data_IF_095315914164
#
_entry.id   IF_095315914164
#
_cell.length_a   1.000
_cell.length_b   1.000
_cell.length_c   1.000
_cell.angle_alpha   90.00
_cell.angle_beta   90.00
_cell.angle_gamma   90.00
#
_symmetry.space_group_name_H-M   'P 1'
#
loop_
_entity.id
_entity.type
_entity.pdbx_description
1 polymer ?
#
# COMPACT_ATOMS: atom_id res chain seq x y z
N UNK A 1 17.58 43.88 -30.67
CA UNK A 1 18.39 45.06 -29.23
C UNK A 1 17.66 44.65 -27.96
N UNK A 2 17.65 44.34 -26.83
CA UNK A 2 16.99 44.12 -25.93
C UNK A 2 16.03 45.76 -25.55
N UNK A 3 14.90 46.25 -25.91
CA UNK A 3 14.28 47.15 -24.85
C UNK A 3 13.62 47.22 -23.80
N UNK A 4 13.30 48.13 -23.23
CA UNK A 4 12.99 47.96 -21.72
C UNK A 4 11.56 47.62 -21.63
N UNK A 5 10.88 47.42 -22.89
CA UNK A 5 9.45 47.37 -23.21
C UNK A 5 9.70 45.57 -23.11
N UNK A 6 10.48 45.30 -23.90
CA UNK A 6 10.72 43.91 -24.33
C UNK A 6 10.83 43.05 -22.82
N UNK A 7 11.43 43.91 -21.78
CA UNK A 7 11.78 43.08 -20.35
C UNK A 7 10.86 43.45 -19.74
N UNK A 8 10.14 44.34 -19.30
CA UNK A 8 8.71 44.44 -18.50
C UNK A 8 8.04 43.03 -19.37
N UNK A 9 7.63 42.80 -20.47
CA UNK A 9 6.73 41.96 -20.99
C UNK A 9 7.40 40.52 -20.28
N UNK A 10 8.59 40.16 -20.28
CA UNK A 10 9.53 38.56 -20.57
C UNK A 10 9.19 38.90 -18.76
N UNK A 11 9.09 39.97 -18.00
CA UNK A 11 8.97 39.71 -16.39
C UNK A 11 7.38 39.36 -15.88
N UNK A 12 6.88 39.71 -17.10
CA UNK A 12 5.54 39.78 -16.69
C UNK A 12 4.89 38.19 -17.12
N UNK A 13 5.07 37.67 -18.37
CA UNK A 13 5.11 35.79 -18.23
C UNK A 13 6.18 35.63 -17.37
N UNK A 14 7.01 35.29 -17.23
CA UNK A 14 7.70 34.92 -15.80
C UNK A 14 6.98 34.71 -14.65
N UNK A 15 6.05 36.24 -13.92
CA UNK A 15 5.45 36.39 -13.01
C UNK A 15 4.84 35.49 -12.90
N UNK A 16 3.51 35.33 -14.27
CA UNK A 16 2.66 34.88 -14.86
C UNK A 16 2.58 33.15 -14.18
N UNK A 17 3.73 32.87 -14.89
CA UNK A 17 4.51 31.34 -14.26
C UNK A 17 4.50 30.82 -13.49
N UNK A 18 5.53 31.55 -12.28
CA UNK A 18 5.58 31.52 -11.06
C UNK A 18 4.51 31.30 -10.42
N UNK A 19 3.31 32.33 -10.30
CA UNK A 19 2.31 32.30 -9.88
C UNK A 19 1.57 30.66 -10.46
N UNK A 20 1.48 30.13 -11.39
CA UNK A 20 0.70 29.04 -12.06
C UNK A 20 1.63 28.26 -11.44
N UNK A 21 2.70 28.18 -11.26
CA UNK A 21 3.96 27.20 -10.68
C UNK A 21 3.98 26.35 -12.19
N UNK A 22 3.99 26.69 -13.21
CA UNK A 22 4.14 26.45 -14.55
C UNK A 22 5.78 25.99 -14.67
N UNK A 23 6.35 25.13 -14.71
CA UNK A 23 7.53 24.86 -14.99
C UNK A 23 7.70 23.95 -15.67
N UNK A 24 8.96 24.09 -16.58
CA UNK A 24 9.24 23.01 -18.01
C UNK A 24 10.91 22.84 -17.48
N UNK A 25 10.61 22.39 -16.51
CA UNK A 25 11.96 21.67 -15.88
C UNK A 25 11.78 20.74 -15.81
N UNK A 26 12.88 19.32 -15.99
CA UNK A 26 13.04 18.07 -16.25
C UNK A 26 12.76 17.03 -15.35
N UNK A 27 11.69 16.50 -14.91
CA UNK A 27 11.37 16.04 -14.12
C UNK A 27 12.20 14.54 -13.62
N UNK A 28 12.99 14.38 -12.39
CA UNK A 28 13.98 12.94 -12.04
C UNK A 28 13.43 12.10 -12.59
N UNK A 29 13.47 11.12 -13.48
CA UNK A 29 13.48 9.97 -13.64
C UNK A 29 13.35 9.21 -12.42
N UNK A 30 12.44 8.62 -11.72
CA UNK A 30 12.77 7.61 -10.59
C UNK A 30 12.77 6.51 -11.17
N UNK A 31 14.06 5.83 -10.52
CA UNK A 31 13.84 4.29 -11.50
C UNK A 31 12.63 3.50 -10.39
N UNK A 32 12.13 2.30 -11.15
CA UNK A 32 10.42 1.71 -10.63
C UNK A 32 11.81 1.33 -9.40
N UNK A 33 10.34 1.24 -8.58
CA UNK A 33 10.76 0.86 -6.93
C UNK A 33 10.06 -0.75 -7.05
N UNK A 34 11.36 -1.73 -7.08
CA UNK A 34 10.83 -3.16 -7.22
C UNK A 34 10.68 -2.85 -5.36
N UNK A 35 9.48 -2.65 -5.24
CA UNK A 35 9.03 -3.22 -3.84
C UNK A 35 8.72 -5.06 -3.48
N UNK A 36 9.78 -5.39 -2.94
CA UNK A 36 9.94 -6.92 -2.22
C UNK A 36 9.01 -7.69 -2.08
N UNK A 37 7.76 -6.89 -1.66
CA UNK A 37 6.54 -7.35 -1.13
C UNK A 37 5.35 -6.99 -1.89
N UNK A 38 5.30 -6.54 -3.11
CA UNK A 38 3.82 -6.17 -4.06
C UNK A 38 3.31 -7.02 -4.30
N UNK A 39 4.13 -8.46 -4.43
CA UNK A 39 3.70 -9.93 -4.93
C UNK A 39 2.37 -10.11 -4.79
N UNK A 40 1.57 -9.47 -3.56
CA UNK A 40 -0.13 -9.82 -3.73
C UNK A 40 -0.79 -9.63 -5.14
N UNK A 41 -0.50 -10.50 -5.86
CA UNK A 41 -1.16 -10.97 -6.97
C UNK A 41 -2.95 -10.51 -6.46
N UNK A 42 -3.86 -9.78 -7.33
CA UNK A 42 -5.46 -10.24 -6.58
C UNK A 42 -5.81 -12.13 -7.07
N UNK A 43 -6.32 -12.06 -6.29
CA UNK A 43 -6.34 -13.91 -5.75
C UNK A 43 -7.11 -13.64 -6.74
N UNK A 44 -7.15 -14.28 -8.05
CA UNK A 44 -8.33 -14.83 -9.18
C UNK A 44 -9.22 -15.70 -8.65
N UNK A 45 -10.85 -15.58 -8.39
CA UNK A 45 -11.31 -16.76 -8.10
C UNK A 45 -11.70 -17.33 -8.96
N UNK A 46 -10.94 -18.64 -8.94
CA UNK A 46 -11.47 -19.66 -10.01
C UNK A 46 -12.84 -20.08 -9.52
N UNK A 47 -13.49 -20.01 -11.03
CA UNK A 47 -15.38 -19.96 -11.11
C UNK A 47 -15.59 -21.88 -11.51
N UNK A 48 -14.42 -22.78 -11.54
CA UNK A 48 -14.74 -24.48 -12.21
C UNK A 48 -15.21 -24.56 -10.66
N UNK A 49 -15.38 -25.44 -10.68
CA UNK A 49 -16.10 -26.59 -9.36
C UNK A 49 -15.20 -27.07 -8.72
N UNK A 50 -15.10 -26.91 -7.04
CA UNK A 50 -13.93 -27.47 -6.79
C UNK A 50 -14.04 -28.64 -6.72
N UNK A 51 -13.06 -29.57 -7.23
CA UNK A 51 -12.63 -30.65 -7.24
C UNK A 51 -12.59 -31.48 -6.27
N UNK A 52 -12.15 -30.62 -4.66
CA UNK A 52 -12.01 -31.43 -3.26
C UNK A 52 -13.24 -31.08 -2.90
N UNK A 53 -13.77 -32.25 -1.73
CA UNK A 53 -14.51 -32.47 -1.20
C UNK A 53 -14.97 -30.91 0.77
N UNK A 54 -15.87 -30.93 0.65
CA UNK A 54 -15.68 -29.41 2.01
C UNK A 54 -15.20 -30.43 3.05
N UNK A 55 -15.20 -31.55 3.89
CA UNK A 55 -14.34 -32.17 4.76
C UNK A 55 -12.50 -32.11 4.20
N UNK A 56 -12.03 -32.51 3.10
CA UNK A 56 -10.85 -31.86 2.77
C UNK A 56 -10.31 -30.62 2.58
N UNK A 57 -11.42 -29.72 2.41
CA UNK A 57 -10.73 -28.54 2.60
C UNK A 57 -10.73 -27.85 3.95
N UNK A 58 -11.37 -28.84 5.26
CA UNK A 58 -10.93 -28.36 6.22
C UNK A 58 -9.84 -29.10 6.65
N UNK A 59 -9.95 -30.32 6.15
CA UNK A 59 -8.53 -30.93 6.65
C UNK A 59 -6.72 -30.19 6.08
N UNK A 60 -7.16 -30.03 4.73
CA UNK A 60 -5.82 -28.82 4.22
C UNK A 60 -5.78 -27.84 5.22
N UNK A 61 -6.93 -26.66 5.40
CA UNK A 61 -6.79 -25.57 5.81
C UNK A 61 -6.09 -25.60 7.52
N UNK A 62 -6.06 -26.90 7.78
CA UNK A 62 -5.90 -27.20 9.22
C UNK A 62 -4.23 -27.60 9.86
N UNK A 63 -4.15 -28.11 8.88
CA UNK A 63 -2.63 -28.49 8.45
C UNK A 63 -2.07 -27.23 7.66
N UNK A 64 -2.29 -26.18 6.80
CA UNK A 64 -2.13 -25.26 6.87
C UNK A 64 -1.85 -24.12 7.67
N UNK A 65 -2.49 -24.33 8.72
CA UNK A 65 -2.64 -23.25 10.24
C UNK A 65 -1.65 -23.77 10.82
N UNK A 66 -1.61 -25.28 11.17
CA UNK A 66 -0.43 -25.50 11.96
C UNK A 66 1.18 -25.88 11.19
N UNK A 67 0.91 -25.44 9.87
CA UNK A 67 2.45 -25.28 8.90
C UNK A 67 2.94 -24.16 9.14
N UNK A 68 3.78 -23.43 10.06
CA UNK A 68 3.97 -22.26 10.00
C UNK A 68 3.90 -21.62 8.30
N UNK A 69 3.41 -20.73 7.48
CA UNK A 69 3.08 -20.15 6.74
C UNK A 69 4.29 -20.45 5.71
N UNK A 70 4.33 -21.43 4.86
CA UNK A 70 5.56 -21.86 3.53
C UNK A 70 4.92 -20.41 2.30
N UNK A 71 5.91 -19.41 2.63
CA UNK A 71 5.07 -18.35 1.64
C UNK A 71 4.47 -19.28 -0.01
N UNK A 72 3.68 -18.11 -0.74
CA UNK A 72 2.92 -18.93 -1.32
C UNK A 72 3.64 -19.85 -2.93
N UNK A 73 3.86 -20.57 -2.74
CA UNK A 73 4.65 -21.45 -3.84
C UNK A 73 4.92 -20.28 -5.05
N UNK A 74 5.99 -20.15 -4.78
CA UNK A 74 6.29 -19.69 -6.42
C UNK A 74 5.90 -20.87 -7.43
N UNK A 75 5.49 -20.26 -8.36
CA UNK A 75 5.23 -21.44 -9.18
C UNK A 75 6.56 -22.35 -9.95
N UNK A 76 6.50 -23.59 -9.79
CA UNK A 76 8.02 -24.50 -10.11
C UNK A 76 8.37 -23.48 -11.47
N UNK A 77 7.87 -23.79 -12.51
CA UNK A 77 8.08 -23.02 -13.93
C UNK A 77 9.00 -21.54 -13.81
N UNK A 78 8.76 -20.99 -12.67
CA UNK A 78 9.04 -19.95 -12.77
C UNK A 78 10.78 -19.69 -12.35
N UNK A 79 10.94 -20.78 -11.10
CA UNK A 79 12.00 -21.41 -10.85
C UNK A 79 12.60 -22.30 -11.87
N UNK A 80 12.01 -23.13 -12.48
CA UNK A 80 12.96 -23.65 -13.73
C UNK A 80 13.49 -22.58 -14.94
N UNK A 81 12.44 -21.83 -15.25
CA UNK A 81 12.81 -20.76 -16.01
C UNK A 81 14.36 -19.75 -15.27
N UNK A 82 14.39 -19.34 -14.28
CA UNK A 82 15.32 -18.92 -13.78
C UNK A 82 16.17 -19.49 -13.97
N UNK A 83 16.48 -21.44 -13.00
CA UNK A 83 17.73 -21.61 -13.20
C UNK A 83 18.15 -21.73 -14.69
N UNK A 84 17.43 -21.63 -15.87
CA UNK A 84 17.76 -22.14 -17.09
C UNK A 84 18.40 -20.53 -17.10
N UNK A 85 17.78 -19.22 -17.34
CA UNK A 85 17.98 -18.39 -17.34
C UNK A 85 19.37 -17.87 -17.18
N UNK A 86 20.28 -18.42 -15.91
CA UNK A 86 21.25 -18.12 -14.98
C UNK A 86 22.47 -19.05 -15.69
N UNK A 87 22.24 -20.43 -16.25
CA UNK A 87 23.10 -21.50 -16.65
C UNK A 87 23.57 -20.88 -18.18
N UNK A 88 22.26 -20.09 -18.66
CA UNK A 88 22.05 -19.49 -20.25
C UNK A 88 23.42 -18.10 -19.79
N UNK A 89 23.10 -17.45 -19.10
CA UNK A 89 24.22 -16.11 -19.09
C UNK A 89 25.40 -16.54 -18.55
N UNK A 90 25.45 -17.33 -18.04
CA UNK A 90 26.98 -17.99 -17.69
C UNK A 90 27.62 -18.23 -18.65
N UNK A 91 27.55 -19.13 -19.80
CA UNK A 91 27.30 -19.04 -20.96
C UNK A 91 27.75 -18.41 -21.73
N UNK A 92 27.04 -17.07 -21.73
CA UNK A 92 26.92 -16.04 -22.87
C UNK A 92 28.02 -15.11 -22.23
N UNK A 93 28.17 -14.57 -20.59
CA UNK A 93 29.38 -14.45 -19.98
C UNK A 93 31.01 -15.07 -20.40
N UNK A 94 30.64 -16.07 -20.31
CA UNK A 94 32.12 -16.82 -20.95
C UNK A 94 32.54 -16.94 -22.31
N UNK A 95 31.31 -16.77 -22.84
CA UNK A 95 31.52 -16.79 -24.80
C UNK A 95 31.82 -15.52 -25.19
N UNK A 96 31.94 -14.23 -24.41
CA UNK A 96 32.32 -13.17 -24.49
C UNK A 96 33.63 -12.82 -23.87
N UNK A 97 34.28 -13.61 -23.35
CA UNK A 97 35.62 -13.02 -22.35
C UNK A 97 35.16 -12.64 -21.22
N UNK A 98 33.98 -12.33 -20.74
CA UNK A 98 32.91 -11.51 -19.50
C UNK A 98 33.49 -10.29 -19.92
N UNK A 99 33.55 -9.86 -21.49
CA UNK A 99 33.24 -8.54 -21.70
C UNK A 99 31.85 -7.92 -21.96
N UNK A 100 30.91 -8.11 -20.63
CA UNK A 100 29.30 -8.02 -20.36
C UNK A 100 28.59 -6.32 -19.42
N UNK A 101 28.34 -6.15 -20.00
CA UNK A 101 27.04 -5.33 -19.02
C UNK A 101 26.77 -5.71 -17.57
N UNK A 102 26.76 -5.58 -16.87
CA UNK A 102 26.68 -5.94 -15.18
C UNK A 102 25.14 -6.02 -14.84
N UNK A 103 24.69 -7.34 -14.15
CA UNK A 103 23.41 -7.30 -14.19
C UNK A 103 22.55 -6.06 -13.58
N UNK A 104 21.86 -5.42 -13.33
CA UNK A 104 21.43 -4.69 -12.90
C UNK A 104 21.01 -5.13 -11.06
N UNK A 105 21.56 -3.74 -10.32
CA UNK A 105 21.67 -4.50 -8.83
C UNK A 105 19.85 -4.54 -8.29
N UNK A 106 19.56 -5.98 -8.01
CA UNK A 106 18.13 -6.02 -7.83
C UNK A 106 18.55 -6.04 -6.37
N UNK A 107 17.68 -5.37 -5.10
CA UNK A 107 17.74 -5.22 -3.80
C UNK A 107 17.11 -6.40 -3.14
N UNK A 108 18.20 -7.60 -2.70
CA UNK A 108 18.69 -8.30 -1.92
C UNK A 108 18.54 -8.03 -0.63
N UNK A 109 17.71 -9.13 0.17
CA UNK A 109 17.59 -8.58 1.61
C UNK A 109 18.08 -9.83 2.41
N UNK A 110 19.60 -9.60 2.48
CA UNK A 110 20.51 -10.61 3.58
C UNK A 110 20.21 -10.44 5.49
N UNK A 111 19.54 -11.49 5.32
CA UNK A 111 19.58 -11.44 7.32
C UNK A 111 20.59 -12.16 7.56
N UNK A 112 21.46 -11.22 8.54
CA UNK A 112 23.05 -11.48 9.48
C UNK A 112 22.19 -11.82 10.39
N UNK A 113 22.63 -13.32 11.25
CA UNK A 113 22.86 -13.36 12.31
C UNK A 113 23.70 -12.80 13.56
N UNK A 114 23.18 -12.66 14.96
CA UNK A 114 24.78 -12.46 15.65
C UNK A 114 25.50 -13.47 15.91
N UNK A 115 26.61 -13.74 15.06
CA UNK A 115 27.36 -14.79 15.72
C UNK A 115 28.83 -13.70 15.74
N UNK A 116 30.11 -14.61 16.61
CA UNK A 116 31.44 -13.76 16.52
C UNK A 116 31.87 -14.21 15.22
N UNK A 117 32.62 -13.00 14.81
CA UNK A 117 33.30 -12.85 13.53
C UNK A 117 34.51 -14.33 13.04
N UNK A 118 34.71 -15.06 13.98
CA UNK A 118 35.41 -16.21 14.11
C UNK A 118 34.82 -17.84 13.67
N UNK A 119 33.52 -17.44 13.49
CA UNK A 119 32.58 -18.30 12.91
C UNK A 119 32.24 -18.33 11.57
N UNK A 120 32.59 -17.18 11.06
CA UNK A 120 32.17 -16.92 9.74
C UNK A 120 34.11 -16.88 8.51
N UNK A 121 34.90 -16.88 9.40
CA UNK A 121 36.48 -16.74 9.32
C UNK A 121 36.80 -18.18 8.76
N UNK A 122 38.11 -18.60 7.94
CA UNK A 122 38.91 -19.76 7.30
C UNK A 122 39.35 -20.08 8.35
N UNK A 123 39.34 -21.57 9.00
CA UNK A 123 40.39 -22.21 9.87
C UNK A 123 41.80 -21.63 9.44
N UNK A 124 42.89 -20.85 9.55
CA UNK A 124 43.55 -20.58 9.39
C UNK A 124 44.52 -20.14 10.57
N UNK A 125 45.41 -20.30 11.27
CA UNK A 125 46.50 -19.77 12.28
C UNK A 125 46.44 -18.35 12.38
N UNK A 126 46.39 -17.58 11.45
CA UNK A 126 46.37 -16.24 11.25
C UNK A 126 45.30 -15.09 12.44
N UNK A 127 46.13 -14.09 13.25
CA UNK A 127 45.06 -13.52 13.84
C UNK A 127 44.01 -13.11 13.45
N UNK A 128 42.77 -13.48 14.71
CA UNK A 128 41.39 -13.35 14.35
C UNK A 128 40.57 -12.35 15.06
N UNK A 129 39.66 -11.31 14.73
CA UNK A 129 39.02 -10.44 15.61
C UNK A 129 38.32 -11.20 16.67
N UNK A 130 38.04 -10.97 17.22
CA UNK A 130 37.29 -11.29 18.35
C UNK A 130 36.22 -10.92 18.78
N UNK A 131 35.63 -9.56 17.81
CA UNK A 131 34.29 -8.98 17.48
C UNK A 131 33.28 -9.79 16.74
N UNK A 132 31.85 -9.93 17.53
CA UNK A 132 30.35 -10.02 16.90
C UNK A 132 30.51 -9.31 16.04
N UNK A 133 29.68 -9.61 14.92
CA UNK A 133 29.11 -9.39 13.40
C UNK A 133 28.41 -7.75 13.37
N UNK A 134 27.17 -8.12 14.51
CA UNK A 134 26.29 -7.14 14.58
C UNK A 134 26.82 -6.23 15.48
N UNK A 135 26.37 -4.87 14.59
CA UNK A 135 27.06 -3.43 15.50
C UNK A 135 26.27 -2.96 16.83
N UNK A 136 27.12 -2.63 17.75
CA UNK A 136 26.06 -2.46 18.88
C UNK A 136 24.91 -1.55 18.29
N UNK A 137 24.55 -0.43 17.66
CA UNK A 137 23.74 0.03 16.95
C UNK A 137 22.51 -0.98 16.84
N UNK A 138 22.86 -1.94 15.99
CA UNK A 138 22.05 -2.88 15.58
C UNK A 138 21.55 -3.86 16.43
N UNK A 139 22.35 -4.15 17.81
CA UNK A 139 21.56 -4.46 18.84
C UNK A 139 20.56 -4.11 19.57
N UNK A 140 21.31 -2.79 19.47
CA UNK A 140 20.39 -1.60 20.67
C UNK A 140 20.18 -0.57 20.06
N UNK A 141 19.51 -0.14 19.32
CA UNK A 141 18.81 1.61 18.66
C UNK A 141 19.36 2.41 19.59
N UNK A 142 20.07 3.32 18.93
CA UNK A 142 20.34 4.51 19.59
C UNK A 142 18.88 5.52 20.06
N UNK A 143 18.94 6.09 21.27
CA UNK A 143 17.51 6.91 21.72
C UNK A 143 17.87 8.06 20.82
N UNK A 144 17.10 8.28 20.02
CA UNK A 144 16.75 9.32 18.88
C UNK A 144 16.65 11.03 19.56
N UNK A 145 16.39 11.14 20.76
CA UNK A 145 16.36 11.93 21.46
C UNK A 145 17.33 12.60 22.55
N UNK A 146 18.79 11.40 22.41
CA UNK A 146 20.05 11.60 23.39
C UNK A 146 19.67 11.45 24.62
N UNK A 147 19.65 12.01 25.78
CA UNK A 147 19.63 11.73 27.20
C UNK A 147 17.53 11.66 27.04
N UNK A 148 17.21 10.14 27.75
CA UNK A 148 15.88 10.08 27.99
C UNK A 148 15.44 10.90 29.56
N UNK A 149 15.01 12.27 28.84
CA UNK A 149 14.38 13.69 29.72
C UNK A 149 12.51 13.18 29.93
N UNK A 150 12.75 13.06 30.97
CA UNK A 150 10.90 12.80 31.29
C UNK A 150 10.22 14.11 31.07
N UNK A 151 8.68 14.40 30.36
CA UNK A 151 8.30 15.48 30.66
C UNK A 151 8.17 16.69 31.97
N UNK A 152 8.28 15.95 33.09
CA UNK A 152 8.80 16.54 34.02
C UNK A 152 9.94 17.32 34.18
N UNK A 153 10.82 16.53 34.03
CA UNK A 153 12.65 17.52 33.80
C UNK A 153 12.79 18.22 32.59
N UNK A 154 11.47 18.54 31.58
CA UNK A 154 11.65 19.46 30.72
C UNK A 154 11.41 20.52 31.02
N UNK A 155 12.52 21.63 30.16
CA UNK A 155 12.46 23.24 30.46
C UNK A 155 11.23 23.52 29.81
N UNK A 156 10.83 25.05 29.88
CA UNK A 156 9.54 25.24 28.87
C UNK A 156 10.80 25.42 27.59
N UNK A 157 11.42 26.12 27.40
CA UNK A 157 12.64 25.99 26.51
C UNK A 157 12.73 24.88 25.13
N UNK A 158 13.06 23.46 25.92
CA UNK A 158 13.46 22.49 25.37
C UNK A 158 11.37 21.54 24.66
N UNK A 159 10.61 22.44 25.81
CA UNK A 159 9.13 21.87 25.22
C UNK A 159 9.30 22.64 24.14
N UNK A 160 9.38 24.25 24.08
CA UNK A 160 9.29 24.93 22.72
C UNK A 160 9.84 24.24 21.30
N UNK A 161 11.07 24.08 21.62
CA UNK A 161 12.39 23.29 20.90
C UNK A 161 11.15 22.19 20.29
N UNK A 162 11.19 21.32 21.01
CA UNK A 162 10.71 20.27 20.64
C UNK A 162 9.20 20.06 19.47
N UNK A 163 8.51 21.15 19.77
CA UNK A 163 7.31 21.25 19.41
C UNK A 163 7.65 21.84 18.05
N UNK A 164 8.70 23.13 18.11
CA UNK A 164 9.23 23.41 16.28
C UNK A 164 9.91 22.53 15.66
N UNK A 165 10.39 21.29 16.37
CA UNK A 165 11.29 20.03 15.61
C UNK A 165 9.75 19.16 15.18
N UNK A 166 8.62 19.21 15.51
CA UNK A 166 7.61 17.96 15.88
C UNK A 166 6.69 18.64 14.72
N UNK A 167 7.05 19.99 14.94
CA UNK A 167 6.17 21.03 13.76
C UNK A 167 6.95 20.87 12.13
N UNK A 168 8.35 20.95 11.81
CA UNK A 168 9.03 21.04 11.15
C UNK A 168 8.80 19.74 10.49
N UNK A 169 9.24 18.67 11.32
CA UNK A 169 9.51 17.04 10.53
C UNK A 169 7.94 16.95 10.18
N UNK A 170 6.67 17.51 10.58
CA UNK A 170 5.25 17.29 10.14
C UNK A 170 5.05 18.03 8.58
N UNK A 171 5.68 19.12 8.88
CA UNK A 171 5.80 19.59 7.33
C UNK A 171 6.64 18.57 6.26
N UNK A 172 7.54 19.00 6.46
CA UNK A 172 8.67 18.07 5.48
C UNK A 172 7.78 17.08 5.29
N UNK A 173 7.05 15.82 6.06
CA UNK A 173 6.50 15.15 5.49
C UNK A 173 5.36 15.30 4.52
N UNK A 174 4.80 15.96 4.86
CA UNK A 174 3.30 16.68 4.58
C UNK A 174 3.87 17.01 2.81
N UNK A 175 4.76 17.96 2.97
CA UNK A 175 5.30 18.71 1.76
C UNK A 175 6.07 17.02 0.55
N UNK A 176 6.10 16.40 1.45
CA UNK A 176 7.16 15.07 0.48
C UNK A 176 5.86 13.94 0.16
N UNK A 177 4.46 14.06 1.09
CA UNK A 177 3.20 13.13 0.44
C UNK A 177 2.79 14.64 -0.44
N UNK A 178 2.18 15.39 -0.35
CA UNK A 178 2.25 16.36 -1.68
C UNK A 178 2.57 15.98 -3.02
N UNK A 179 4.13 16.06 -2.98
CA UNK A 179 4.89 16.25 -3.77
C UNK A 179 4.73 14.19 -4.66
N UNK A 180 4.52 13.45 -3.78
CA UNK A 180 4.47 12.11 -4.40
C UNK A 180 2.68 12.19 -4.73
N UNK A 181 2.08 12.73 -4.06
CA UNK A 181 0.70 12.97 -4.87
C UNK A 181 0.92 13.50 -6.44
N UNK A 182 1.16 15.17 -6.11
CA UNK A 182 1.33 15.33 -7.84
C UNK A 182 2.19 14.71 -8.56
N UNK A 183 3.31 13.90 -8.23
CA UNK A 183 3.69 12.75 -9.45
C UNK A 183 3.12 11.84 -9.66
N UNK A 184 1.93 11.17 -9.19
CA UNK A 184 1.08 10.23 -9.00
C UNK A 184 -0.01 10.91 -10.17
N UNK A 185 -0.56 11.77 -9.62
CA UNK A 185 -1.59 12.63 -10.23
C UNK A 185 -0.86 12.70 -12.00
N UNK A 186 0.04 13.09 -12.38
CA UNK A 186 0.83 13.59 -13.39
C UNK A 186 1.17 12.07 -14.11
N UNK A 187 1.65 11.40 -14.00
CA UNK A 187 1.57 9.94 -14.38
C UNK A 187 0.21 9.31 -14.36
N UNK A 188 -0.79 9.44 -13.90
CA UNK A 188 -2.15 9.55 -14.51
C UNK A 188 -2.57 10.03 -15.30
N UNK A 189 -2.64 9.23 -16.84
CA UNK A 189 -3.29 9.84 -18.27
C UNK A 189 -4.46 11.03 -17.60
N UNK A 190 -4.56 12.08 -18.85
CA UNK A 190 -6.02 12.93 -18.78
C UNK A 190 -6.84 12.37 -19.31
N UNK A 191 -7.15 11.14 -19.49
CA UNK A 191 -8.07 10.38 -19.35
C UNK A 191 -9.16 9.22 -18.47
N UNK A 192 -7.98 9.15 -17.63
CA UNK A 192 -8.44 8.46 -15.97
C UNK A 192 -8.78 8.99 -14.99
N UNK A 193 -9.33 9.91 -15.31
CA UNK A 193 -9.88 11.06 -14.07
C UNK A 193 -11.23 10.46 -13.61
N UNK A 194 -11.10 9.00 -13.61
CA UNK A 194 -12.47 8.23 -12.55
C UNK A 194 -11.60 8.75 -11.11
N UNK A 195 -11.85 10.17 -10.63
CA UNK A 195 -11.82 10.05 -9.21
C UNK A 195 -12.24 9.37 -8.52
N UNK A 196 -12.09 8.70 -7.35
CA UNK A 196 -12.78 8.15 -6.43
C UNK A 196 -14.18 8.31 -6.08
N UNK A 197 -14.67 9.54 -6.85
CA UNK A 197 -15.94 10.11 -6.81
C UNK A 197 -16.52 9.75 -8.06
N UNK A 198 -15.91 9.28 -8.97
CA UNK A 198 -16.25 9.17 -10.43
C UNK A 198 -16.41 7.74 -10.28
N UNK A 199 -15.61 6.79 -9.61
CA UNK A 199 -15.49 5.61 -9.45
C UNK A 199 -16.17 4.83 -8.78
N UNK A 200 -16.98 5.53 -7.89
CA UNK A 200 -17.90 5.95 -6.79
C UNK A 200 -19.41 6.40 -7.43
N UNK A 201 -19.27 6.97 -8.18
CA UNK A 201 -20.48 7.26 -8.87
C UNK A 201 -20.89 6.06 -10.23
N UNK A 202 -19.55 5.82 -10.86
CA UNK A 202 -20.08 4.38 -11.51
C UNK A 202 -20.57 2.93 -10.84
N UNK A 203 -20.07 2.94 -9.66
CA UNK A 203 -20.15 1.71 -8.68
C UNK A 203 -21.71 1.68 -8.34
N UNK A 204 -22.21 3.05 -8.11
CA UNK A 204 -23.48 3.64 -7.61
C UNK A 204 -24.61 3.48 -8.80
N UNK A 205 -23.99 4.02 -10.22
CA UNK A 205 -25.07 3.24 -11.75
C UNK A 205 -24.85 1.80 -11.43
N UNK A 206 -23.99 1.59 -11.79
CA UNK A 206 -24.16 -0.51 -11.86
C UNK A 206 -25.30 -0.67 -10.99
N UNK A 207 -24.80 -0.37 -9.39
CA UNK A 207 -25.86 -1.51 -8.05
C UNK A 207 -27.39 -0.87 -8.64
N UNK A 208 -27.68 0.36 -9.25
CA UNK A 208 -28.93 0.61 -9.84
C UNK A 208 -29.41 -0.04 -10.91
N UNK A 209 -28.95 -0.33 -11.91
CA UNK A 209 -29.14 -0.83 -13.13
C UNK A 209 -29.06 -2.19 -13.37
N UNK A 210 -28.15 -2.78 -12.25
CA UNK A 210 -28.16 -4.25 -12.25
C UNK A 210 -28.63 -5.41 -11.13
N UNK A 211 -29.63 -4.52 -10.24
CA UNK A 211 -29.86 -4.69 -9.06
C UNK A 211 -29.21 -5.67 -8.02
N UNK A 212 -27.41 -5.59 -7.98
CA UNK A 212 -26.72 -5.67 -7.65
C UNK A 212 -26.50 -4.73 -5.93
N UNK A 213 -26.72 -5.63 -4.85
CA UNK A 213 -26.85 -4.65 -3.59
C UNK A 213 -24.91 -4.64 -3.12
N UNK A 214 -24.40 -3.05 -3.24
CA UNK A 214 -23.40 -2.90 -2.86
C UNK A 214 -23.10 -3.23 -1.23
N UNK A 215 -23.10 -4.42 -0.96
CA UNK A 215 -22.51 -4.36 0.43
C UNK A 215 -21.94 -3.40 1.20
N UNK A 216 -22.61 -2.47 1.80
CA UNK A 216 -22.05 -1.20 2.49
C UNK A 216 -21.73 -1.76 3.96
N UNK A 217 -20.43 -1.79 4.40
CA UNK A 217 -20.47 -2.08 5.44
C UNK A 217 -20.61 -0.88 5.92
N UNK A 218 -21.78 -1.20 6.73
CA UNK A 218 -22.31 0.24 7.29
C UNK A 218 -21.73 0.12 8.75
N UNK A 219 -20.83 0.67 8.70
CA UNK A 219 -19.83 0.96 10.36
C UNK A 219 -19.42 0.18 11.18
N UNK A 220 -20.18 -1.12 10.78
CA UNK A 220 -19.54 -2.51 11.69
C UNK A 220 -18.38 -3.06 11.80
N UNK A 221 -16.96 -2.29 11.23
CA UNK A 221 -15.84 -2.21 11.77
C UNK A 221 -14.97 -0.93 12.41
N UNK A 222 -16.13 0.25 12.75
CA UNK A 222 -15.48 1.15 13.85
C UNK A 222 -15.38 0.57 14.73
N UNK A 223 -13.94 0.28 15.30
CA UNK A 223 -13.95 -0.43 16.68
C UNK A 223 -14.20 1.00 17.45
N UNK A 224 -15.12 -0.09 18.49
CA UNK A 224 -15.99 0.50 19.86
C UNK A 224 -15.06 0.90 20.57
N UNK A 225 -14.51 1.70 20.35
CA UNK A 225 -13.25 3.10 21.64
C UNK A 225 -13.53 3.51 22.14
N UNK A 226 -15.26 3.72 22.36
CA UNK A 226 -15.91 4.84 22.81
C UNK A 226 -17.33 4.62 22.95
N UNK A 227 -17.56 4.77 24.62
CA UNK A 227 -19.00 4.88 24.91
C UNK A 227 -20.15 5.59 24.08
N UNK A 228 -19.16 6.36 23.71
CA UNK A 228 -20.28 7.39 23.01
C UNK A 228 -20.98 6.30 21.52
N UNK A 229 -19.27 5.67 20.40
CA UNK A 229 -19.93 4.93 19.41
C UNK A 229 -20.73 3.84 19.71
N UNK A 230 -20.61 3.65 20.86
CA UNK A 230 -21.45 2.32 21.24
C UNK A 230 -22.97 2.35 21.30
N UNK A 231 -23.43 3.80 22.16
CA UNK A 231 -24.88 3.81 22.36
C UNK A 231 -25.33 4.00 21.27
N UNK A 232 -24.56 4.98 20.24
CA UNK A 232 -25.14 5.36 19.42
C UNK A 232 -25.67 4.47 17.84
N UNK A 233 -24.44 2.88 17.69
CA UNK A 233 -25.50 1.81 17.17
C UNK A 233 -25.77 0.99 17.87
N UNK A 234 -26.50 1.09 19.19
CA UNK A 234 -27.15 0.62 19.96
C UNK A 234 -28.93 1.49 19.43
N UNK A 235 -28.52 2.51 18.83
CA UNK A 235 -30.05 3.24 19.13
C UNK A 235 -29.92 2.99 17.39
N UNK A 236 -29.44 3.15 16.65
CA UNK A 236 -29.52 2.94 15.17
C UNK A 236 -29.64 1.38 14.43
N UNK A 237 -29.39 0.73 15.74
CA UNK A 237 -29.68 -1.30 15.49
C UNK A 237 -31.32 -0.86 16.35
N UNK A 238 -31.39 -0.21 16.96
CA UNK A 238 -33.10 -0.18 17.44
C UNK A 238 -34.04 0.16 16.47
N UNK A 239 -33.38 1.31 15.97
CA UNK A 239 -34.43 2.20 14.93
C UNK A 239 -34.77 1.19 13.68
N UNK A 240 -33.43 0.52 12.76
CA UNK A 240 -33.57 -0.32 12.04
C UNK A 240 -34.32 -1.31 12.66
N UNK A 241 -34.55 -2.42 13.49
CA UNK A 241 -35.97 -3.24 13.83
C UNK A 241 -36.86 -2.63 14.06
N UNK A 242 -37.69 -1.46 14.48
CA UNK A 242 -38.20 -0.57 14.51
C UNK A 242 -38.92 -0.55 12.91
N UNK A 243 -38.04 -0.09 12.30
CA UNK A 243 -38.18 0.44 10.64
C UNK A 243 -38.46 -0.98 9.89
N UNK A 244 -37.45 -2.21 9.93
CA UNK A 244 -38.07 -3.34 9.93
C UNK A 244 -39.56 -3.88 10.43
N UNK A 245 -39.85 -3.84 11.12
CA UNK A 245 -40.87 -4.26 11.62
C UNK A 245 -42.55 -3.21 11.74
N UNK A 246 -42.13 -1.78 11.06
CA UNK A 246 -43.38 -1.14 10.29
C UNK A 246 -43.35 -1.62 9.19
N UNK A 247 -42.12 -1.86 8.70
CA UNK A 247 -42.65 -2.77 6.81
C UNK A 247 -42.67 -3.82 6.82
N UNK A 248 -42.45 -4.97 7.75
CA UNK A 248 -43.63 -5.69 7.51
C UNK A 248 -45.38 -5.72 8.17
N UNK A 249 -45.51 -4.93 8.70
CA UNK A 249 -46.87 -4.66 9.53
C UNK A 249 -47.40 -4.15 7.94
N UNK A 250 -46.66 -3.35 7.21
CA UNK A 250 -47.59 -3.17 5.67
C UNK A 250 -48.26 -3.99 4.97
N UNK A 251 -48.82 -4.76 4.90
CA UNK A 251 -49.68 -6.14 4.13
C UNK A 251 -49.19 -5.12 2.46
N UNK A 252 -49.00 -5.74 1.65
CA UNK A 252 -49.11 -5.73 0.46
C UNK A 252 -50.78 -5.77 -0.14
N UNK A 253 -51.13 -4.10 -1.02
CA UNK A 253 -52.50 -4.55 -0.99
C UNK A 253 -52.32 -5.69 -2.32
N UNK A 254 -53.50 -6.67 -2.21
CA UNK A 254 -53.83 -7.65 -3.42
C UNK A 254 -54.50 -7.05 -4.35
N UNK A 255 -53.57 -6.60 -5.45
CA UNK A 255 -54.62 -6.59 -6.83
C UNK A 255 -55.79 -7.25 -7.19
N UNK A 256 -56.55 -6.76 -7.37
CA UNK A 256 -57.86 -7.56 -7.67
C UNK A 256 -57.74 -7.50 -9.29
N UNK A 257 -57.57 -8.53 -9.72
CA UNK A 257 -57.43 -8.74 -11.52
C UNK A 257 -58.88 -8.68 -11.77
N UNK A 258 -59.76 -7.59 -12.44
CA UNK A 258 -60.64 -7.69 -12.96
C UNK A 258 -61.07 -8.22 -14.19
N UNK A 259 -61.94 -9.50 -14.00
CA UNK A 259 -62.07 -10.19 -15.45
C UNK A 259 -62.65 -9.58 -16.26
N UNK A 260 -62.80 -7.94 -16.81
CA UNK A 260 -62.70 -7.54 -18.01
C UNK A 260 -61.99 -7.21 -19.15
N UNK A 261 -60.54 -7.62 -18.51
CA UNK A 261 -59.66 -7.45 -19.55
C UNK A 261 -59.44 -8.68 -20.15
N UNK A 262 -59.91 -9.53 -20.42
CA UNK A 262 -59.74 -11.01 -21.01
C UNK A 262 -60.89 -11.36 -21.94
N UNK A 263 -60.75 -10.36 -23.43
CA UNK A 263 -62.16 -11.10 -24.21
C UNK A 263 -60.87 -11.16 -25.28
N UNK A 264 -61.00 -12.45 -26.17
CA UNK A 264 -60.04 -12.98 -26.94
C UNK A 264 -59.43 -12.58 -27.88
#
# INVERSE_FOLDING_TARGET
>A
MVTEETTLELEEIIKRRIKDQAWDDVVRKEKPKEDPFEYKKRLTLDQEKSKLSLAEIYEQEYLKLNQKKTEEEEKPEHVEIQKMMETLFVKLDALSNFHFMPKPPVPEVKIVSNLPAITMEEVAPVHVSNAALLAPEEIKEKNKGGDLKTDAEKTPTDKKRDRRKRKLMKRVKLKEKERRQKCLEKKSEPGAKLSRKASEAQLKKLTKERGTSLLKDDGRDKALKSSKAFFSQLQDQVKMQIKEARKSQKRPKKQELSAQKLKL
#
